data_IF_094525092455
#
_entry.id   IF_094525092455
#
_cell.length_a   1.000
_cell.length_b   1.000
_cell.length_c   1.000
_cell.angle_alpha   90.00
_cell.angle_beta   90.00
_cell.angle_gamma   90.00
#
_symmetry.space_group_name_H-M   'P 1'
#
loop_
_entity.id
_entity.type
_entity.pdbx_description
1 polymer ?
#
# COMPACT_ATOMS: atom_id res chain seq x y z
N UNK A 1 -17.37 -3.14 21.45
CA UNK A 1 -16.13 -2.79 20.30
C UNK A 1 -14.69 -3.20 20.77
N UNK A 2 -14.21 -3.55 19.60
CA UNK A 2 -12.39 -3.70 19.76
C UNK A 2 -11.81 -2.72 19.46
N UNK A 3 -10.56 -2.00 20.25
CA UNK A 3 -9.99 -1.24 19.48
C UNK A 3 -10.00 -0.85 17.90
N UNK A 4 -9.33 -2.07 17.29
CA UNK A 4 -8.72 -2.59 16.08
C UNK A 4 -10.13 -2.53 15.03
N UNK A 5 -11.38 -2.69 15.07
CA UNK A 5 -12.32 -2.67 14.16
C UNK A 5 -13.50 -1.20 13.99
N UNK A 6 -14.03 -0.53 15.19
CA UNK A 6 -14.93 0.36 15.18
C UNK A 6 -14.69 1.36 15.20
N UNK A 7 -13.41 2.18 15.24
CA UNK A 7 -12.54 3.26 14.82
C UNK A 7 -11.34 3.69 14.01
N UNK A 8 -12.11 4.12 12.86
CA UNK A 8 -11.05 4.62 11.75
C UNK A 8 -10.19 5.55 11.53
N UNK A 9 -8.66 5.15 11.61
CA UNK A 9 -7.45 6.03 12.14
C UNK A 9 -7.90 6.70 10.70
N UNK A 10 -7.81 6.65 9.65
CA UNK A 10 -7.94 7.93 8.73
C UNK A 10 -9.20 8.58 8.25
N UNK A 11 -10.32 8.15 8.84
CA UNK A 11 -12.04 8.93 9.08
C UNK A 11 -11.63 9.99 9.91
N UNK A 12 -11.41 9.28 10.96
CA UNK A 12 -10.92 9.91 12.59
C UNK A 12 -12.94 9.65 13.00
N UNK A 13 -13.51 8.33 12.11
CA UNK A 13 -14.80 8.21 12.73
C UNK A 13 -15.08 6.65 13.36
N UNK A 14 -16.19 6.74 13.91
CA UNK A 14 -16.72 4.85 14.31
C UNK A 14 -16.98 4.61 13.14
N UNK A 15 -17.04 3.69 12.17
CA UNK A 15 -17.54 3.18 11.30
C UNK A 15 -18.22 2.25 10.78
N UNK A 16 -18.33 1.10 11.85
CA UNK A 16 -19.02 0.05 12.37
C UNK A 16 -19.84 -0.08 14.10
N UNK A 17 -20.22 1.20 14.58
CA UNK A 17 -21.33 0.95 15.36
C UNK A 17 -21.76 -0.60 15.79
N UNK A 18 -21.29 -1.54 16.47
CA UNK A 18 -22.43 -2.35 17.08
C UNK A 18 -23.53 -2.25 17.93
N UNK A 19 -24.64 -2.43 17.61
CA UNK A 19 -26.07 -2.74 19.18
C UNK A 19 -25.40 -3.94 19.96
N UNK A 20 -25.46 -3.69 21.23
CA UNK A 20 -25.39 -5.04 22.34
C UNK A 20 -26.20 -4.04 23.59
N UNK A 21 -27.16 -5.32 23.70
CA UNK A 21 -27.63 -5.18 24.81
C UNK A 21 -27.02 -4.14 26.18
N UNK A 22 -27.56 -3.37 27.13
CA UNK A 22 -26.71 -2.37 28.31
C UNK A 22 -25.34 -3.22 29.33
N UNK A 23 -26.95 -4.14 29.57
CA UNK A 23 -26.10 -5.44 30.42
C UNK A 23 -25.05 -6.23 29.97
N UNK A 24 -24.48 -6.41 28.61
CA UNK A 24 -23.52 -6.96 27.75
C UNK A 24 -22.60 -5.99 27.99
N UNK A 25 -22.67 -4.65 27.43
CA UNK A 25 -21.46 -3.52 27.64
C UNK A 25 -21.03 -2.56 29.37
N UNK A 26 -22.42 -2.74 30.24
CA UNK A 26 -22.13 -2.42 31.86
C UNK A 26 -20.50 -2.40 31.93
N UNK A 27 -20.00 -3.82 32.29
CA UNK A 27 -18.73 -4.24 32.92
C UNK A 27 -17.77 -4.28 31.50
N UNK A 28 -16.53 -4.11 32.31
CA UNK A 28 -14.99 -4.04 31.35
C UNK A 28 -15.48 -3.22 29.98
N UNK A 29 -16.26 -2.38 29.58
CA UNK A 29 -16.10 -1.61 28.24
C UNK A 29 -16.13 0.19 28.69
N UNK A 30 -15.53 0.68 28.19
CA UNK A 30 -15.18 2.55 28.54
C UNK A 30 -16.42 2.60 28.59
N UNK A 31 -17.67 3.97 28.81
CA UNK A 31 -18.32 4.62 28.80
C UNK A 31 -17.91 5.80 28.27
N UNK A 32 -19.20 6.40 27.04
CA UNK A 32 -18.62 7.43 26.36
C UNK A 32 -19.77 8.29 25.63
N UNK A 33 -19.63 9.64 25.37
CA UNK A 33 -21.02 10.25 24.95
C UNK A 33 -20.98 10.93 23.61
N UNK A 34 -22.26 11.28 23.28
CA UNK A 34 -22.12 12.52 22.21
C UNK A 34 -20.97 13.25 22.44
N UNK A 35 -20.29 13.92 21.55
CA UNK A 35 -19.23 15.18 21.82
C UNK A 35 -17.80 14.49 22.36
N UNK A 36 -17.50 13.30 23.01
CA UNK A 36 -16.39 13.19 23.83
C UNK A 36 -15.80 12.55 22.53
N UNK A 37 -14.38 12.64 22.60
CA UNK A 37 -13.26 12.85 21.63
C UNK A 37 -12.71 10.93 22.11
N UNK A 38 -12.67 10.09 21.27
CA UNK A 38 -12.09 8.87 21.58
C UNK A 38 -10.44 8.80 21.24
N UNK A 39 -9.38 8.91 21.75
CA UNK A 39 -8.49 8.58 21.81
C UNK A 39 -7.67 7.31 21.95
N UNK A 40 -7.20 6.76 21.04
CA UNK A 40 -6.48 5.30 21.44
C UNK A 40 -5.17 5.62 22.26
N UNK A 41 -4.93 4.72 23.12
CA UNK A 41 -4.11 4.51 23.97
C UNK A 41 -2.62 3.70 23.40
N UNK A 42 -3.12 2.01 23.22
CA UNK A 42 -2.51 1.52 22.72
C UNK A 42 -1.58 1.49 21.36
N UNK A 43 -0.34 0.83 21.66
CA UNK A 43 0.30 0.57 20.20
C UNK A 43 -0.43 -1.10 19.08
N UNK A 44 -0.30 -0.79 18.22
CA UNK A 44 -0.15 0.56 17.23
C UNK A 44 -1.08 1.39 16.73
N UNK A 45 -2.22 1.61 17.52
CA UNK A 45 -3.46 2.25 17.00
C UNK A 45 -3.11 3.53 17.28
N UNK A 46 -2.80 4.28 18.47
CA UNK A 46 -1.88 5.17 18.77
C UNK A 46 -1.20 6.08 17.65
N UNK A 47 -0.54 4.96 17.34
CA UNK A 47 0.57 5.78 16.40
C UNK A 47 0.65 6.52 14.96
N UNK A 48 -0.65 5.07 14.70
CA UNK A 48 -1.76 5.37 13.62
C UNK A 48 -2.22 6.84 13.91
N UNK A 49 -2.50 7.26 15.15
CA UNK A 49 -3.21 8.45 15.34
C UNK A 49 -4.58 8.11 15.39
N UNK A 50 -5.03 6.81 15.38
CA UNK A 50 -6.52 6.20 15.69
C UNK A 50 -7.55 6.80 16.66
N UNK A 51 -8.40 7.64 16.55
CA UNK A 51 -9.18 8.69 17.29
C UNK A 51 -10.44 9.17 16.26
N UNK A 52 -11.14 9.93 17.43
CA UNK A 52 -12.71 9.71 16.45
C UNK A 52 -13.48 10.46 17.46
N UNK A 53 -14.48 11.35 17.00
CA UNK A 53 -15.43 12.06 17.91
C UNK A 53 -16.70 10.96 17.75
N UNK A 54 -17.31 10.84 19.00
CA UNK A 54 -18.60 9.94 18.94
C UNK A 54 -19.74 10.65 19.15
N UNK A 55 -20.08 10.57 17.42
CA UNK A 55 -21.54 11.21 17.45
C UNK A 55 -22.62 10.38 16.95
N UNK A 56 -24.07 10.60 16.88
CA UNK A 56 -25.20 10.13 16.79
C UNK A 56 -25.55 8.54 17.30
N UNK A 57 -24.98 8.51 18.59
CA UNK A 57 -25.22 7.98 19.80
C UNK A 57 -26.43 7.34 20.05
N UNK A 58 -26.81 5.90 20.59
CA UNK A 58 -28.52 5.35 20.81
C UNK A 58 -28.48 6.26 22.62
N UNK A 59 -29.78 7.12 22.17
CA UNK A 59 -29.63 7.55 23.88
C UNK A 59 -28.44 8.77 23.89
N UNK A 60 -27.75 8.91 23.36
CA UNK A 60 -26.07 9.66 23.39
C UNK A 60 -25.41 9.36 24.25
N UNK A 61 -24.92 7.64 24.33
CA UNK A 61 -24.58 7.13 25.23
C UNK A 61 -23.91 5.78 24.31
N UNK A 62 -22.41 5.28 24.36
CA UNK A 62 -21.97 4.19 23.77
C UNK A 62 -20.58 4.04 24.76
N UNK A 63 -20.34 2.38 24.68
CA UNK A 63 -19.25 2.05 25.41
C UNK A 63 -18.19 1.35 24.42
N UNK A 64 -17.38 1.37 24.63
CA UNK A 64 -15.68 1.12 23.80
C UNK A 64 -14.66 0.26 24.06
N UNK A 65 -13.80 -0.30 24.09
CA UNK A 65 -12.66 -0.72 24.32
C UNK A 65 -11.62 0.12 25.58
N UNK A 66 -11.77 -0.55 26.77
CA UNK A 66 -10.99 -0.03 27.25
C UNK A 66 -9.30 0.43 27.70
N UNK A 67 -9.36 0.26 25.90
CA UNK A 67 -7.95 0.82 25.16
C UNK A 67 -7.63 2.34 24.55
N UNK A 68 -9.23 3.09 25.08
CA UNK A 68 -9.37 3.96 24.56
C UNK A 68 -9.23 4.85 26.04
N UNK A 69 -8.66 6.03 25.88
CA UNK A 69 -9.02 7.73 26.27
C UNK A 69 -10.33 8.57 26.02
N UNK A 70 -11.30 8.33 27.02
CA UNK A 70 -12.37 9.45 26.21
C UNK A 70 -11.67 11.03 27.11
N UNK A 71 -11.77 11.60 25.90
CA UNK A 71 -11.36 12.89 26.15
C UNK A 71 -12.97 14.10 26.05
N UNK A 72 -13.51 14.36 27.30
CA UNK A 72 -14.49 15.53 26.71
C UNK A 72 -14.08 16.70 26.83
N UNK A 73 -14.35 17.30 25.88
CA UNK A 73 -13.91 18.92 25.32
C UNK A 73 -14.94 20.07 26.64
N UNK A 74 -14.66 20.90 27.87
CA UNK A 74 -15.17 21.77 28.40
C UNK A 74 -15.64 22.69 27.24
N UNK A 75 -16.42 23.86 27.59
CA UNK A 75 -17.26 24.98 27.04
C UNK A 75 -16.27 25.65 26.57
N UNK A 76 -14.37 25.61 26.35
CA UNK A 76 -13.59 26.39 25.98
C UNK A 76 -12.92 25.93 24.50
N UNK A 77 -13.19 24.50 24.40
CA UNK A 77 -12.26 23.57 23.79
C UNK A 77 -13.35 23.05 22.85
N UNK A 78 -12.91 23.18 21.25
CA UNK A 78 -14.09 22.87 20.22
C UNK A 78 -13.64 21.28 19.73
N UNK A 79 -14.86 20.35 19.83
CA UNK A 79 -14.36 18.56 19.49
C UNK A 79 -13.73 18.13 18.71
N UNK A 80 -13.98 19.22 17.51
CA UNK A 80 -12.95 18.44 16.23
C UNK A 80 -11.41 19.05 16.36
N UNK A 81 -11.75 20.50 16.76
CA UNK A 81 -10.29 21.07 16.90
C UNK A 81 -9.45 19.70 17.62
N UNK A 82 -9.81 19.45 19.09
CA UNK A 82 -9.43 18.52 19.83
C UNK A 82 -9.03 17.23 19.11
N UNK A 83 -9.52 16.91 17.82
CA UNK A 83 -9.67 15.46 17.77
C UNK A 83 -8.67 15.47 16.50
N UNK A 84 -8.29 16.75 16.19
CA UNK A 84 -7.49 17.00 15.31
C UNK A 84 -5.84 17.05 15.76
N UNK A 85 -6.15 17.72 16.97
CA UNK A 85 -4.81 17.88 17.55
C UNK A 85 -4.39 16.78 18.42
N UNK A 86 -5.15 15.54 18.81
CA UNK A 86 -4.46 14.13 19.40
C UNK A 86 -4.41 13.56 18.03
N UNK A 87 -4.88 14.07 16.68
CA UNK A 87 -4.37 13.02 15.75
C UNK A 87 -2.59 13.57 14.91
N UNK A 88 -2.61 14.86 15.38
CA UNK A 88 -1.36 15.19 14.90
C UNK A 88 -0.11 14.68 15.12
N UNK A 89 0.80 14.59 14.22
CA UNK A 89 1.88 13.88 14.41
C UNK A 89 2.89 14.16 15.38
N UNK A 90 3.15 15.28 15.39
CA UNK A 90 3.54 15.85 16.78
C UNK A 90 3.52 15.17 18.10
N UNK A 91 1.78 15.58 18.44
CA UNK A 91 1.58 15.20 19.85
C UNK A 91 1.67 13.08 19.80
N UNK A 92 1.62 13.15 18.87
CA UNK A 92 1.81 11.30 18.78
C UNK A 92 3.52 10.79 19.00
N UNK A 93 4.04 11.58 18.48
CA UNK A 93 5.88 11.24 18.50
C UNK A 93 6.02 12.15 20.19
N UNK A 94 5.51 12.58 20.62
CA UNK A 94 5.18 13.44 21.89
C UNK A 94 4.94 12.41 23.15
N UNK A 95 4.02 12.14 23.04
CA UNK A 95 3.12 11.00 23.32
C UNK A 95 3.54 9.53 23.65
N UNK A 96 4.46 9.01 22.19
CA UNK A 96 5.69 7.73 22.60
C UNK A 96 6.54 7.87 23.11
N UNK A 97 7.42 9.07 23.58
CA UNK A 97 8.23 9.41 24.37
C UNK A 97 7.93 8.94 26.03
N UNK A 98 6.48 8.87 26.59
CA UNK A 98 6.09 8.42 27.68
C UNK A 98 5.15 7.27 27.56
N UNK A 99 5.02 6.28 26.62
CA UNK A 99 5.00 4.94 26.96
C UNK A 99 5.27 4.28 28.24
N UNK A 100 4.38 3.24 28.38
CA UNK A 100 3.98 2.51 29.69
C UNK A 100 3.97 0.98 29.00
N UNK A 101 4.58 0.26 29.68
CA UNK A 101 4.19 -1.36 29.37
C UNK A 101 5.27 -2.39 28.57
N UNK A 102 5.52 -3.12 28.31
CA UNK A 102 6.33 -3.98 27.12
C UNK A 102 6.30 -3.98 25.97
N UNK A 103 6.93 -4.22 25.57
CA UNK A 103 7.19 -4.49 23.97
C UNK A 103 5.78 -4.45 22.95
N UNK A 104 5.62 -4.12 21.99
CA UNK A 104 4.16 -4.65 21.27
C UNK A 104 2.91 -4.12 22.28
N UNK A 105 2.55 -3.47 23.69
CA UNK A 105 1.51 -3.58 24.12
C UNK A 105 2.14 -2.38 25.00
N UNK A 106 2.81 -1.15 24.20
CA UNK A 106 2.85 0.12 25.27
C UNK A 106 1.52 0.97 25.02
N UNK A 107 1.55 1.74 26.04
CA UNK A 107 0.30 2.54 26.40
C UNK A 107 0.15 3.92 26.75
N UNK A 108 -0.21 5.22 26.27
CA UNK A 108 0.01 6.21 26.65
C UNK A 108 -0.37 6.54 27.47
N UNK A 109 0.15 6.95 29.05
CA UNK A 109 -0.42 6.84 30.06
C UNK A 109 -1.69 8.56 30.52
N UNK A 110 -2.27 8.43 31.23
CA UNK A 110 -3.61 9.81 31.54
C UNK A 110 -2.16 10.55 31.88
N UNK A 111 -1.53 10.47 32.76
CA UNK A 111 -0.80 11.90 33.17
C UNK A 111 0.11 12.79 31.86
N UNK A 112 0.26 12.04 30.78
CA UNK A 112 0.86 12.77 29.71
C UNK A 112 -0.50 13.28 29.14
N UNK A 113 -1.69 13.42 29.27
CA UNK A 113 -2.55 13.94 28.80
C UNK A 113 -2.64 15.16 29.36
N UNK A 114 -2.75 15.21 30.89
CA UNK A 114 -2.94 16.03 31.95
C UNK A 114 -1.80 16.87 31.64
N UNK A 115 -0.91 16.69 31.12
CA UNK A 115 0.37 17.77 31.45
C UNK A 115 0.40 18.29 30.23
N UNK A 116 0.37 17.88 28.87
CA UNK A 116 0.25 18.12 27.16
C UNK A 116 -0.05 19.46 27.44
N UNK A 117 0.66 20.13 27.19
CA UNK A 117 0.01 22.00 26.97
C UNK A 117 -0.91 21.80 25.31
N UNK A 118 -1.95 22.19 25.40
CA UNK A 118 -2.94 22.46 24.39
C UNK A 118 -2.90 23.53 23.99
N UNK A 119 -2.37 24.44 22.74
CA UNK A 119 -2.90 25.99 21.98
C UNK A 119 -4.51 26.06 22.47
N UNK A 120 -4.83 26.77 22.93
CA UNK A 120 -6.42 27.01 22.86
C UNK A 120 -6.46 28.65 22.81
N UNK A 121 -6.80 28.66 21.28
CA UNK A 121 -7.26 29.87 20.74
C UNK A 121 -8.67 30.37 20.55
N UNK A 122 -9.44 31.31 20.82
CA UNK A 122 -10.52 31.47 20.71
C UNK A 122 -11.67 30.67 20.08
N UNK A 123 -12.54 30.08 20.54
CA UNK A 123 -13.73 29.42 19.61
C UNK A 123 -13.84 29.34 18.32
N UNK A 124 -14.07 30.72 17.87
CA UNK A 124 -14.70 31.21 16.21
C UNK A 124 -12.98 30.48 15.49
N UNK A 125 -12.13 30.43 16.22
CA UNK A 125 -10.91 30.12 15.20
C UNK A 125 -10.33 28.65 15.43
N UNK A 126 -11.36 28.23 16.67
CA UNK A 126 -10.31 26.54 16.49
C UNK A 126 -11.56 25.78 15.93
N UNK A 127 -12.96 26.36 15.73
CA UNK A 127 -13.60 26.43 14.60
C UNK A 127 -13.14 26.50 12.91
N UNK A 128 -12.56 27.68 12.66
CA UNK A 128 -12.63 27.92 11.74
C UNK A 128 -11.06 26.77 11.04
N UNK A 129 -10.61 26.60 12.13
CA UNK A 129 -9.21 25.33 11.63
C UNK A 129 -10.00 23.92 11.67
N UNK A 130 -10.87 23.80 11.70
CA UNK A 130 -11.41 22.55 11.89
C UNK A 130 -12.17 22.40 10.72
N UNK A 131 -12.89 23.76 9.89
CA UNK A 131 -13.87 23.47 8.84
C UNK A 131 -12.49 23.69 7.60
N UNK A 132 -11.24 23.80 7.83
CA UNK A 132 -10.15 23.75 6.91
C UNK A 132 -9.79 22.30 7.17
N UNK A 133 -9.74 21.97 8.19
CA UNK A 133 -9.11 20.71 7.89
C UNK A 133 -9.88 19.31 7.78
N UNK A 134 -10.98 19.52 8.07
CA UNK A 134 -12.00 18.10 7.96
C UNK A 134 -12.41 18.06 6.48
N UNK A 135 -12.69 19.09 5.60
CA UNK A 135 -12.74 19.15 3.96
C UNK A 135 -11.34 17.97 3.62
N UNK A 136 -10.45 18.31 3.81
CA UNK A 136 -9.46 18.32 3.18
C UNK A 136 -9.21 16.44 3.78
N UNK A 137 -9.36 15.90 4.98
CA UNK A 137 -9.41 14.80 5.20
C UNK A 137 -10.19 14.13 4.26
N UNK A 138 -11.44 14.22 4.18
CA UNK A 138 -12.66 13.66 3.54
C UNK A 138 -11.77 13.47 1.97
N UNK A 139 -11.24 14.69 1.50
CA UNK A 139 -10.53 14.35 0.16
C UNK A 139 -10.03 13.34 0.22
N UNK A 140 -8.72 13.55 1.19
CA UNK A 140 -7.87 12.35 0.84
C UNK A 140 -8.84 11.51 0.94
N UNK A 141 -9.44 10.92 2.04
CA UNK A 141 -10.22 10.00 1.95
C UNK A 141 -10.96 9.05 0.66
N UNK A 142 -11.29 9.84 0.01
CA UNK A 142 -12.23 9.50 -0.96
C UNK A 142 -11.11 9.41 -2.00
N UNK A 143 -10.15 9.80 -2.43
CA UNK A 143 -8.75 9.85 -3.16
C UNK A 143 -8.29 8.43 -2.50
N UNK A 144 -8.34 8.13 -1.54
CA UNK A 144 -7.72 6.78 -1.47
C UNK A 144 -8.73 5.78 -1.78
N UNK A 145 -9.79 5.79 -1.57
CA UNK A 145 -10.80 4.88 -2.02
C UNK A 145 -10.38 4.84 -3.32
N UNK A 146 -10.60 5.42 -4.02
CA UNK A 146 -10.82 5.82 -5.46
C UNK A 146 -9.70 5.12 -5.76
N UNK A 147 -8.30 5.07 -5.05
CA UNK A 147 -6.91 4.13 -5.57
C UNK A 147 -7.40 2.57 -5.71
N UNK A 148 -7.88 2.27 -4.39
CA UNK A 148 -8.30 1.02 -4.13
C UNK A 148 -8.78 0.59 -5.18
N UNK A 149 -10.44 1.38 -5.69
CA UNK A 149 -11.61 0.84 -6.59
C UNK A 149 -10.49 0.59 -8.18
N UNK A 150 -9.70 1.72 -8.37
CA UNK A 150 -8.72 1.45 -9.46
C UNK A 150 -7.80 0.45 -9.39
N UNK A 151 -7.13 -0.31 -8.55
CA UNK A 151 -6.53 -1.18 -8.35
C UNK A 151 -7.26 -2.65 -8.56
N UNK A 152 -8.73 -2.55 -8.32
CA UNK A 152 -9.48 -3.66 -8.92
C UNK A 152 -9.99 -4.16 -10.05
N UNK A 153 -9.49 -2.80 -11.03
CA UNK A 153 -10.39 -2.34 -12.22
C UNK A 153 -9.82 -3.29 -13.23
N UNK A 154 -8.41 -3.21 -13.29
CA UNK A 154 -7.53 -3.68 -14.09
C UNK A 154 -7.81 -5.80 -13.77
N UNK A 155 -7.62 -5.95 -12.63
CA UNK A 155 -8.42 -7.70 -12.97
C UNK A 155 -9.53 -7.71 -13.24
N UNK A 156 -10.39 -7.19 -12.95
CA UNK A 156 -11.90 -7.45 -13.02
C UNK A 156 -12.17 -7.17 -14.70
N UNK A 157 -11.27 -6.19 -15.15
CA UNK A 157 -11.32 -6.14 -17.03
C UNK A 157 -10.57 -7.08 -17.80
N UNK A 158 -9.66 -7.70 -16.83
CA UNK A 158 -9.06 -9.01 -17.89
C UNK A 158 -10.17 -9.70 -17.63
N UNK A 159 -10.24 -10.43 -16.54
CA UNK A 159 -11.66 -11.17 -16.17
C UNK A 159 -12.87 -11.37 -17.40
N UNK A 160 -13.31 -9.86 -17.41
CA UNK A 160 -14.70 -9.50 -18.41
C UNK A 160 -13.83 -10.07 -19.69
N UNK A 161 -12.79 -9.14 -20.14
CA UNK A 161 -12.56 -9.60 -21.49
C UNK A 161 -11.87 -10.75 -22.22
N UNK A 162 -11.04 -11.50 -20.84
CA UNK A 162 -10.29 -12.87 -21.81
C UNK A 162 -11.30 -14.13 -20.68
N UNK A 163 -11.87 -13.84 -19.38
CA UNK A 163 -12.58 -14.99 -19.01
C UNK A 163 -11.48 -15.12 -17.75
N UNK A 164 -11.82 -16.07 -16.77
CA UNK A 164 -10.93 -16.05 -15.94
C UNK A 164 -9.43 -17.62 -16.57
N UNK A 165 -8.28 -17.25 -15.98
CA UNK A 165 -7.21 -18.39 -16.76
C UNK A 165 -7.64 -19.76 -16.00
N UNK A 166 -8.25 -19.59 -14.92
CA UNK A 166 -8.52 -21.01 -14.29
C UNK A 166 -9.40 -21.93 -15.50
N UNK A 167 -10.43 -21.31 -15.80
CA UNK A 167 -11.45 -22.23 -16.48
C UNK A 167 -11.43 -21.66 -17.98
N UNK A 168 -10.69 -20.44 -18.67
CA UNK A 168 -10.83 -20.29 -19.79
C UNK A 168 -12.06 -20.48 -20.63
N UNK A 169 -13.07 -19.74 -20.28
CA UNK A 169 -14.37 -19.63 -20.74
C UNK A 169 -14.21 -19.09 -21.81
N UNK A 170 -13.80 -18.70 -22.82
CA UNK A 170 -14.16 -18.26 -23.57
C UNK A 170 -13.22 -19.27 -24.86
N UNK A 171 -12.47 -20.44 -24.42
CA UNK A 171 -12.16 -21.24 -25.19
C UNK A 171 -10.80 -20.88 -25.96
N UNK A 172 -10.14 -19.95 -25.23
CA UNK A 172 -9.09 -19.36 -25.89
C UNK A 172 -7.98 -20.51 -26.00
N UNK A 173 -7.28 -20.48 -27.37
CA UNK A 173 -5.47 -21.21 -27.43
C UNK A 173 -4.92 -21.09 -26.34
N UNK A 174 -4.31 -22.39 -25.72
CA UNK A 174 -3.44 -22.02 -24.92
C UNK A 174 -2.17 -22.79 -25.20
N UNK A 175 -1.00 -21.81 -24.97
CA UNK A 175 0.30 -22.36 -25.32
C UNK A 175 1.41 -22.20 -24.18
N UNK A 176 2.07 -23.14 -24.30
CA UNK A 176 3.60 -22.65 -23.37
C UNK A 176 4.28 -21.28 -23.08
N UNK A 177 4.30 -20.91 -22.15
CA UNK A 177 5.45 -19.70 -22.37
C UNK A 177 6.20 -19.39 -23.25
N UNK A 178 7.15 -21.00 -23.32
CA UNK A 178 8.18 -20.79 -23.85
C UNK A 178 8.07 -20.98 -25.88
N UNK A 179 6.72 -21.10 -26.01
CA UNK A 179 6.29 -20.59 -27.37
C UNK A 179 5.98 -19.23 -27.65
N UNK A 180 6.12 -18.16 -26.32
CA UNK A 180 5.10 -16.69 -26.61
C UNK A 180 6.36 -16.20 -26.48
N UNK A 181 7.03 -16.22 -25.56
CA UNK A 181 8.43 -15.65 -25.46
C UNK A 181 9.85 -16.22 -26.18
N UNK A 182 10.89 -15.52 -26.42
CA UNK A 182 11.81 -15.26 -26.75
C UNK A 182 12.58 -16.32 -25.77
N UNK A 183 12.50 -15.74 -24.27
CA UNK A 183 13.47 -15.99 -23.25
C UNK A 183 13.10 -15.32 -22.59
N UNK A 184 14.11 -15.49 -21.42
CA UNK A 184 14.22 -14.60 -20.11
C UNK A 184 16.02 -14.07 -20.07
N UNK A 185 16.22 -13.37 -19.46
CA UNK A 185 17.49 -12.39 -19.09
C UNK A 185 17.58 -12.20 -18.10
N UNK A 186 18.37 -12.39 -17.27
CA UNK A 186 18.72 -11.61 -16.00
C UNK A 186 20.23 -10.99 -15.84
N UNK A 187 20.32 -10.55 -14.69
CA UNK A 187 21.84 -9.69 -14.49
C UNK A 187 22.37 -11.06 -13.30
N UNK A 188 23.83 -10.61 -13.13
CA UNK A 188 24.64 -11.55 -11.81
C UNK A 188 24.50 -11.14 -10.65
N UNK A 189 24.55 -11.64 -9.46
CA UNK A 189 24.44 -11.97 -8.53
C UNK A 189 25.74 -10.86 -8.04
N UNK A 190 25.62 -9.97 -7.94
CA UNK A 190 26.77 -8.64 -7.14
C UNK A 190 25.94 -9.08 -5.72
N UNK A 191 27.15 -8.70 -5.12
CA UNK A 191 26.99 -8.19 -3.52
C UNK A 191 27.19 -7.03 -3.49
N UNK A 192 26.65 -6.01 -2.75
CA UNK A 192 26.78 -4.93 -2.31
C UNK A 192 28.47 -4.51 -1.80
N UNK A 193 28.78 -3.27 -2.57
CA UNK A 193 29.85 -2.81 -1.93
C UNK A 193 30.07 -2.86 -0.83
N UNK A 194 30.55 -3.57 0.32
CA UNK A 194 30.98 -3.32 1.47
C UNK A 194 31.50 -2.02 1.91
N UNK A 195 32.42 -1.10 1.13
CA UNK A 195 33.16 0.20 1.53
C UNK A 195 32.83 1.23 1.30
N UNK A 196 31.39 1.50 1.16
CA UNK A 196 30.75 2.98 1.22
C UNK A 196 30.99 3.51 -0.66
N UNK A 197 31.81 2.98 -1.01
CA UNK A 197 32.11 3.42 -2.35
C UNK A 197 30.90 3.36 -3.52
N UNK A 198 30.30 4.22 -3.75
CA UNK A 198 29.29 3.83 -4.78
C UNK A 198 29.98 3.63 -5.97
N UNK A 199 30.13 3.21 -7.62
CA UNK A 199 30.19 3.27 -8.67
C UNK A 199 29.35 4.40 -8.79
N UNK A 200 29.68 5.26 -10.10
CA UNK A 200 29.76 6.44 -10.06
C UNK A 200 28.09 6.16 -10.69
N UNK A 201 26.99 6.26 -9.85
CA UNK A 201 25.65 6.73 -10.01
C UNK A 201 24.74 5.39 -10.39
N UNK A 202 25.39 3.98 -10.59
CA UNK A 202 24.84 2.82 -11.33
C UNK A 202 24.37 2.07 -9.74
N UNK A 203 23.11 2.00 -9.70
CA UNK A 203 22.41 0.50 -8.79
C UNK A 203 22.17 -0.50 -9.27
N UNK A 204 21.82 -1.40 -8.63
CA UNK A 204 21.31 -3.01 -8.54
C UNK A 204 19.71 -2.80 -7.96
N UNK A 205 18.76 -3.77 -8.90
CA UNK A 205 17.45 -3.93 -8.32
C UNK A 205 17.50 -4.81 -7.24
N UNK A 206 16.56 -4.24 -6.24
CA UNK A 206 16.23 -5.46 -5.05
C UNK A 206 15.18 -6.20 -5.58
N UNK A 207 14.78 -7.37 -4.87
CA UNK A 207 13.63 -7.95 -5.26
C UNK A 207 12.13 -7.21 -4.94
N UNK A 208 12.47 -6.39 -4.27
CA UNK A 208 11.65 -5.67 -3.58
C UNK A 208 10.76 -4.56 -4.76
N UNK A 209 11.99 -3.92 -5.65
CA UNK A 209 11.57 -2.94 -6.98
C UNK A 209 10.50 -3.84 -8.05
N UNK A 210 9.86 -5.13 -7.64
CA UNK A 210 8.73 -5.42 -8.72
C UNK A 210 7.74 -6.41 -7.62
N UNK A 211 8.04 -6.80 -6.47
CA UNK A 211 7.41 -7.50 -5.72
C UNK A 211 5.66 -6.60 -5.61
N UNK A 212 5.72 -5.70 -5.31
CA UNK A 212 4.44 -5.40 -5.28
C UNK A 212 3.39 -5.18 -6.58
N UNK A 213 3.69 -5.00 -7.82
CA UNK A 213 3.54 -5.36 -9.21
C UNK A 213 3.28 -4.07 -10.02
N UNK A 214 4.06 -3.27 -9.15
CA UNK A 214 4.68 -1.76 -9.41
C UNK A 214 6.07 -1.84 -9.49
N UNK A 215 6.37 -1.12 -10.57
CA UNK A 215 7.92 -0.83 -10.51
C UNK A 215 8.12 0.63 -10.00
N UNK A 216 9.33 -0.37 -8.86
CA UNK A 216 9.78 0.58 -8.42
C UNK A 216 11.71 1.15 -8.35
N UNK A 217 11.69 2.10 -8.98
CA UNK A 217 13.20 2.21 -9.11
C UNK A 217 14.22 2.57 -7.72
N UNK A 218 13.22 3.19 -6.88
CA UNK A 218 14.35 3.52 -5.70
C UNK A 218 14.57 2.39 -5.12
N UNK A 219 13.84 1.33 -5.04
CA UNK A 219 14.00 0.07 -4.56
C UNK A 219 15.24 -0.91 -5.28
N UNK A 220 16.59 0.20 -5.19
CA UNK A 220 17.94 -0.41 -5.74
C UNK A 220 18.62 -0.28 -4.78
N UNK A 221 20.08 -1.01 -5.04
CA UNK A 221 21.48 -0.61 -4.34
C UNK A 221 22.26 -0.68 -4.73
N UNK A 222 23.55 0.10 -4.21
CA UNK A 222 24.65 0.63 -5.12
C UNK A 222 25.42 -0.42 -6.02
N UNK A 223 25.75 -0.57 -7.47
CA UNK A 223 26.34 -1.43 -7.76
C UNK A 223 28.15 -1.25 -6.91
N UNK A 224 28.82 -2.44 -7.22
CA UNK A 224 29.85 -2.07 -6.71
C UNK A 224 30.99 -1.45 -7.43
N UNK A 225 31.93 -0.85 -6.94
CA UNK A 225 32.90 0.01 -7.23
C UNK A 225 33.63 -0.84 -8.61
N UNK A 226 33.88 -0.19 -9.99
CA UNK A 226 34.95 -0.64 -10.89
C UNK A 226 33.97 -1.91 -11.63
N UNK A 227 33.01 -2.33 -11.42
CA UNK A 227 32.11 -3.15 -11.89
C UNK A 227 31.43 -2.23 -13.39
N UNK A 228 31.43 -2.96 -14.76
CA UNK A 228 31.37 -2.74 -15.82
C UNK A 228 30.51 -3.60 -16.42
N UNK A 229 29.09 -3.07 -16.19
CA UNK A 229 27.55 -4.14 -16.96
C UNK A 229 27.68 -3.68 -18.10
N UNK A 230 27.51 -5.41 -18.44
CA UNK A 230 27.22 -5.53 -20.47
C UNK A 230 25.82 -5.09 -20.68
N UNK A 231 25.74 -4.05 -21.92
CA UNK A 231 24.71 -3.63 -22.13
C UNK A 231 23.11 -4.23 -22.03
N UNK A 232 23.01 -5.39 -21.88
CA UNK A 232 21.63 -5.81 -21.69
C UNK A 232 21.74 -6.10 -20.06
N UNK A 233 22.43 -5.69 -19.00
CA UNK A 233 22.21 -6.05 -17.44
C UNK A 233 21.80 -4.63 -17.60
N UNK A 234 20.93 -3.95 -18.28
CA UNK A 234 20.44 -2.41 -18.14
C UNK A 234 18.44 -2.33 -18.27
N UNK A 235 18.51 -2.06 -17.62
CA UNK A 235 16.92 -2.13 -17.12
C UNK A 235 16.45 -1.58 -18.06
N UNK A 236 15.53 -1.50 -19.08
CA UNK A 236 15.01 -0.48 -19.95
C UNK A 236 13.55 -0.37 -20.07
N UNK A 237 13.19 0.88 -20.49
CA UNK A 237 11.18 1.30 -20.53
C UNK A 237 10.75 0.37 -21.46
N UNK A 238 9.75 -0.30 -21.04
CA UNK A 238 9.06 -1.56 -21.54
C UNK A 238 9.48 -2.76 -21.67
N UNK A 239 10.32 -3.09 -20.50
CA UNK A 239 10.78 -4.20 -20.09
C UNK A 239 10.17 -4.94 -19.18
N UNK A 240 9.19 -6.12 -19.37
CA UNK A 240 8.38 -6.60 -18.46
C UNK A 240 9.41 -8.10 -17.54
N UNK A 241 9.94 -7.30 -15.90
CA UNK A 241 10.24 -8.07 -15.07
C UNK A 241 9.49 -8.56 -14.28
N UNK A 242 9.84 -10.14 -14.34
CA UNK A 242 9.29 -11.15 -13.31
C UNK A 242 10.53 -11.68 -12.26
N UNK A 243 10.21 -11.92 -10.96
CA UNK A 243 10.91 -12.15 -9.74
C UNK A 243 11.65 -14.04 -9.59
N UNK A 244 12.68 -14.57 -9.65
CA UNK A 244 12.37 -15.75 -9.75
C UNK A 244 12.64 -16.21 -8.35
N UNK A 245 13.31 -15.20 -7.67
CA UNK A 245 13.23 -16.25 -5.91
C UNK A 245 12.32 -15.05 -5.73
N UNK A 246 11.33 -15.55 -4.37
CA UNK A 246 10.76 -14.63 -3.44
C UNK A 246 10.03 -15.77 -2.51
N UNK A 247 9.13 -15.36 -1.35
CA UNK A 247 8.45 -16.23 -0.75
C UNK A 247 7.32 -17.11 -1.32
N UNK A 248 6.53 -17.65 -1.31
CA UNK A 248 5.58 -18.85 -1.97
C UNK A 248 4.80 -17.54 -2.50
N UNK A 249 4.31 -17.17 -1.31
CA UNK A 249 3.43 -15.74 -2.51
C UNK A 249 3.59 -14.77 -3.73
N UNK A 250 4.97 -14.44 -3.13
CA UNK A 250 5.68 -13.53 -3.89
C UNK A 250 6.37 -13.93 -5.39
N UNK A 251 6.82 -15.07 -5.08
CA UNK A 251 7.98 -15.84 -6.43
C UNK A 251 6.75 -15.87 -7.15
N UNK A 252 7.78 -15.49 -8.65
CA UNK A 252 6.77 -15.24 -10.22
C UNK A 252 6.35 -13.51 -10.01
N UNK A 253 6.46 -12.43 -9.33
CA UNK A 253 6.05 -11.42 -9.25
C UNK A 253 6.49 -10.49 -10.50
N UNK A 254 5.89 -9.93 -10.65
CA UNK A 254 6.05 -9.45 -12.75
C UNK A 254 5.68 -7.62 -11.98
N UNK A 255 6.48 -6.85 -13.04
CA UNK A 255 5.95 -5.56 -13.16
C UNK A 255 6.40 -5.02 -14.28
N UNK A 256 5.60 -4.02 -14.91
CA UNK A 256 6.03 -3.56 -16.28
C UNK A 256 6.97 -2.22 -16.05
N UNK A 257 8.28 -1.72 -16.61
CA UNK A 257 9.11 -0.49 -16.59
C UNK A 257 8.24 0.89 -17.41
N UNK A 258 7.81 1.44 -16.71
CA UNK A 258 7.33 2.83 -17.93
C UNK A 258 7.72 3.31 -18.01
N UNK A 259 8.86 3.96 -17.30
CA UNK A 259 9.83 4.97 -17.42
C UNK A 259 11.26 4.68 -18.25
N UNK A 260 12.19 5.62 -18.51
CA UNK A 260 13.52 5.13 -18.71
C UNK A 260 14.50 4.98 -17.09
N UNK A 261 15.28 3.69 -17.51
CA UNK A 261 15.54 3.52 -15.99
C UNK A 261 17.33 3.39 -16.25
N UNK A 262 18.04 4.28 -16.62
CA UNK A 262 19.45 4.72 -17.78
C UNK A 262 20.41 4.00 -16.25
N UNK A 263 20.46 4.08 -15.13
CA UNK A 263 21.48 4.02 -14.33
C UNK A 263 20.78 2.17 -13.58
N UNK A 264 20.12 1.79 -13.78
CA UNK A 264 19.39 0.54 -13.40
C UNK A 264 19.58 -0.50 -13.72
N UNK A 265 20.66 -1.93 -12.97
CA UNK A 265 20.82 -3.61 -13.54
C UNK A 265 19.58 -4.04 -12.84
N UNK A 266 19.76 -4.98 -13.80
CA UNK A 266 19.14 -5.93 -13.73
C UNK A 266 19.75 -7.45 -12.19
N UNK A 267 19.81 -8.02 -11.53
CA UNK A 267 19.90 -8.57 -10.59
C UNK A 267 20.07 -10.26 -11.24
N UNK A 268 20.57 -11.22 -10.43
CA UNK A 268 20.33 -12.72 -10.75
C UNK A 268 18.77 -13.25 -10.12
N UNK A 269 18.00 -12.48 -9.64
CA UNK A 269 16.94 -12.60 -9.06
C UNK A 269 15.67 -12.04 -9.47
N UNK A 270 16.25 -11.39 -10.59
CA UNK A 270 14.89 -10.59 -11.54
C UNK A 270 14.87 -11.23 -12.51
N UNK A 271 14.07 -11.83 -13.77
CA UNK A 271 14.35 -11.72 -15.19
C UNK A 271 13.84 -10.60 -16.21
N UNK A 272 14.16 -9.97 -16.78
CA UNK A 272 13.00 -9.98 -18.11
C UNK A 272 12.93 -10.73 -18.99
N UNK A 273 11.65 -10.80 -19.67
CA UNK A 273 11.09 -10.98 -20.60
C UNK A 273 11.88 -10.69 -21.78
N UNK A 274 12.55 -11.50 -22.79
CA UNK A 274 12.56 -11.05 -24.04
C UNK A 274 11.18 -11.67 -25.66
N UNK A 275 11.48 -10.60 -25.84
CA UNK A 275 9.85 -10.63 -27.05
C UNK A 275 10.01 -11.48 -28.32
N UNK A 276 9.38 -12.48 -28.91
CA UNK A 276 9.68 -13.01 -30.00
C UNK A 276 9.17 -11.22 -30.98
N UNK A 277 9.70 -11.38 -31.98
CA UNK A 277 9.33 -10.80 -33.36
C UNK A 277 8.92 -11.11 -34.35
N UNK A 278 7.88 -11.39 -34.80
CA UNK A 278 6.84 -10.26 -34.19
C UNK A 278 6.13 -11.46 -32.85
N UNK A 279 5.54 -10.66 -32.31
CA UNK A 279 5.00 -10.70 -30.36
C UNK A 279 3.77 -11.23 -31.02
N UNK A 280 3.16 -12.42 -30.44
CA UNK A 280 1.86 -12.73 -30.33
C UNK A 280 1.13 -12.06 -29.03
N UNK A 281 1.59 -11.65 -28.18
CA UNK A 281 1.23 -11.04 -26.89
C UNK A 281 1.99 -9.78 -27.05
N UNK A 282 0.99 -8.82 -26.04
CA UNK A 282 1.49 -7.44 -25.50
C UNK A 282 2.29 -7.56 -24.13
N UNK A 283 3.00 -6.99 -23.69
CA UNK A 283 3.34 -6.31 -22.08
C UNK A 283 2.10 -6.24 -21.41
N UNK A 284 1.62 -5.41 -21.53
CA UNK A 284 0.16 -5.42 -20.40
C UNK A 284 -0.94 -6.50 -20.57
N UNK A 285 -0.63 -7.35 -21.48
CA UNK A 285 -2.07 -8.27 -21.39
C UNK A 285 -1.04 -9.34 -20.51
N UNK A 286 0.24 -9.59 -20.81
CA UNK A 286 0.81 -10.64 -20.33
C UNK A 286 1.21 -10.37 -18.85
N UNK A 287 1.61 -8.88 -18.75
CA UNK A 287 1.59 -8.73 -17.46
C UNK A 287 -0.03 -8.99 -16.37
N UNK A 288 -1.03 -8.58 -17.05
CA UNK A 288 -2.20 -8.51 -16.13
C UNK A 288 -2.36 -9.90 -16.18
N UNK A 289 -1.82 -11.23 -17.15
CA UNK A 289 -2.62 -12.55 -17.23
C UNK A 289 -1.40 -12.68 -15.73
N UNK A 290 -0.06 -12.76 -15.61
CA UNK A 290 0.64 -13.09 -14.54
C UNK A 290 0.23 -12.64 -13.24
N UNK A 291 -0.44 -11.29 -13.08
CA UNK A 291 -1.20 -10.85 -11.81
C UNK A 291 -2.34 -11.71 -11.51
N UNK A 292 -3.31 -12.75 -12.45
CA UNK A 292 -4.39 -13.28 -12.17
C UNK A 292 -4.14 -14.37 -10.79
N UNK A 293 -5.00 -14.26 -9.80
CA UNK A 293 -4.80 -15.10 -9.06
C UNK A 293 -4.41 -17.06 -9.18
N UNK A 294 -5.52 -17.34 -10.62
CA UNK A 294 -5.03 -18.77 -11.19
C UNK A 294 -3.53 -18.74 -11.44
N UNK A 295 -3.19 -18.30 -12.46
CA UNK A 295 -1.48 -18.00 -12.40
C UNK A 295 -0.56 -17.58 -11.70
N UNK A 296 -1.18 -16.62 -10.40
CA UNK A 296 -0.36 -16.73 -9.10
C UNK A 296 -0.23 -18.09 -8.36
N UNK A 297 -1.11 -18.85 -8.49
CA UNK A 297 -1.33 -20.51 -7.81
C UNK A 297 -0.80 -21.01 -8.80
N UNK A 298 -0.67 -21.30 -9.71
CA UNK A 298 0.41 -21.88 -11.00
C UNK A 298 1.79 -21.55 -10.83
N UNK A 299 1.90 -20.15 -10.43
CA UNK A 299 3.80 -20.48 -10.38
C UNK A 299 4.32 -20.67 -8.95
N UNK A 300 3.35 -20.47 -7.95
CA UNK A 300 3.42 -20.99 -6.70
C UNK A 300 4.39 -22.20 -6.38
N UNK A 301 3.12 -23.08 -7.46
CA UNK A 301 2.95 -25.03 -7.48
C UNK A 301 4.39 -24.86 -8.12
N UNK A 302 4.83 -24.01 -9.12
CA UNK A 302 5.99 -24.94 -9.84
C UNK A 302 6.72 -24.46 -8.96
N UNK A 303 7.09 -23.42 -8.37
CA UNK A 303 8.48 -23.15 -7.57
C UNK A 303 8.43 -24.17 -6.24
N UNK A 304 9.72 -24.18 -6.25
CA UNK A 304 10.86 -25.10 -5.66
C UNK A 304 11.64 -24.37 -4.23
N UNK A 305 12.20 -24.94 -3.17
CA UNK A 305 12.68 -24.72 -2.53
C UNK A 305 12.10 -25.30 -1.00
N UNK A 306 12.61 -25.75 0.05
CA UNK A 306 12.77 -25.92 1.06
C UNK A 306 12.30 -25.33 2.18
N UNK A 307 13.02 -23.85 2.53
CA UNK A 307 12.31 -23.11 2.87
C UNK A 307 11.14 -21.98 2.80
N UNK A 308 10.32 -21.54 3.58
CA UNK A 308 8.92 -20.86 3.35
C UNK A 308 9.15 -19.71 2.95
N UNK A 309 10.71 -18.90 3.22
CA UNK A 309 11.26 -17.39 2.84
C UNK A 309 11.85 -17.89 1.90
N UNK A 310 11.90 -18.88 1.01
CA UNK A 310 12.91 -18.37 -0.13
C UNK A 310 12.20 -19.52 -1.17
N UNK A 311 11.36 -19.54 -2.20
CA UNK A 311 11.12 -20.26 -3.32
C UNK A 311 11.55 -20.24 -4.54
N UNK A 312 12.33 -21.05 -5.32
CA UNK A 312 12.93 -20.40 -6.47
C UNK A 312 12.10 -21.09 -7.76
N UNK A 313 11.64 -20.27 -8.64
CA UNK A 313 11.27 -21.00 -9.84
C UNK A 313 12.34 -21.42 -10.83
N UNK A 314 12.78 -22.35 -11.75
CA UNK A 314 13.55 -22.78 -12.32
C UNK A 314 13.10 -21.68 -14.29
N UNK A 315 14.44 -21.71 -14.77
CA UNK A 315 13.53 -21.29 -16.29
C UNK A 315 12.99 -22.30 -17.11
N UNK A 316 13.53 -23.34 -17.17
CA UNK A 316 12.65 -24.64 -17.37
C UNK A 316 10.98 -24.78 -17.13
N UNK A 317 11.04 -24.78 -15.66
CA UNK A 317 9.52 -24.49 -15.15
C UNK A 317 8.75 -23.49 -15.90
N UNK A 318 9.32 -22.38 -15.44
CA UNK A 318 8.55 -21.16 -16.21
C UNK A 318 8.09 -21.13 -17.66
N UNK A 319 8.80 -21.53 -18.12
CA UNK A 319 8.50 -22.08 -19.72
C UNK A 319 7.38 -22.76 -20.11
N UNK A 320 6.88 -23.75 -19.38
CA UNK A 320 6.12 -24.85 -19.60
C UNK A 320 4.61 -24.08 -19.25
N UNK A 321 4.64 -22.91 -18.79
CA UNK A 321 3.19 -22.44 -17.56
C UNK A 321 2.62 -22.29 -19.41
N UNK A 322 0.95 -22.52 -19.46
CA UNK A 322 0.39 -22.48 -20.62
C UNK A 322 -0.32 -21.06 -20.25
N UNK A 323 -0.20 -20.23 -21.36
CA UNK A 323 -0.63 -19.01 -21.72
C UNK A 323 -2.05 -19.20 -22.89
N UNK A 324 -3.15 -18.37 -22.14
CA UNK A 324 -4.38 -17.87 -22.98
C UNK A 324 -3.72 -17.25 -24.04
N UNK A 325 -4.03 -17.49 -25.21
CA UNK A 325 -3.90 -16.26 -26.66
C UNK A 325 -5.05 -15.65 -27.17
N UNK A 326 -5.15 -14.72 -26.57
CA UNK A 326 -6.64 -14.16 -27.65
C UNK A 326 -6.11 -13.82 -28.73
N UNK A 327 -6.97 -13.06 -29.28
CA UNK A 327 -6.23 -12.48 -30.57
C UNK A 327 -5.75 -11.26 -30.25
N UNK A 328 -4.62 -10.95 -30.92
CA UNK A 328 -4.00 -9.42 -30.56
C UNK A 328 -4.67 -8.24 -31.09
N UNK A 329 -5.56 -8.02 -31.53
CA UNK A 329 -6.45 -6.84 -31.18
C UNK A 329 -7.17 -6.37 -29.92
N UNK A 330 -7.63 -7.47 -29.72
CA UNK A 330 -8.46 -7.52 -28.04
C UNK A 330 -6.99 -7.55 -27.12
N UNK A 331 -6.30 -8.00 -26.79
CA UNK A 331 -5.06 -7.34 -25.91
C UNK A 331 -4.66 -6.42 -26.22
N UNK A 332 -4.69 -5.63 -27.82
CA UNK A 332 -4.13 -4.37 -27.69
C UNK A 332 -5.05 -3.11 -27.06
N UNK A 333 -6.57 -3.92 -27.28
CA UNK A 333 -7.76 -2.61 -26.96
C UNK A 333 -8.03 -3.09 -25.30
N UNK A 334 -7.32 -4.01 -24.79
CA UNK A 334 -7.53 -4.43 -23.65
C UNK A 334 -6.44 -3.33 -22.65
N UNK A 335 -5.32 -3.46 -23.69
CA UNK A 335 -3.28 -2.93 -22.95
C UNK A 335 -4.14 -0.92 -23.22
N UNK A 336 -4.63 -0.62 -23.98
CA UNK A 336 -5.03 1.18 -24.30
C UNK A 336 -6.05 1.16 -23.02
N UNK A 337 -7.01 0.56 -22.56
CA UNK A 337 -7.56 0.65 -21.43
C UNK A 337 -7.15 0.31 -20.06
N UNK A 338 -6.18 -0.12 -19.86
CA UNK A 338 -5.20 -0.58 -18.73
C UNK A 338 -4.49 0.47 -18.53
N UNK A 339 -3.96 0.72 -19.72
CA UNK A 339 -3.04 2.59 -19.76
C UNK A 339 -3.96 3.68 -19.24
N UNK A 340 -4.98 3.28 -19.51
CA UNK A 340 -5.60 5.21 -19.36
C UNK A 340 -6.39 5.16 -17.53
N UNK A 341 -6.35 3.55 -16.77
CA UNK A 341 -6.55 3.08 -15.82
C UNK A 341 -5.36 3.62 -14.86
N UNK A 342 -4.25 3.20 -14.86
CA UNK A 342 -3.12 3.41 -14.57
C UNK A 342 -2.63 5.03 -14.47
N UNK A 343 -2.67 5.31 -15.50
CA UNK A 343 -2.80 7.02 -15.69
C UNK A 343 -3.46 7.67 -14.92
N UNK A 344 -4.79 7.40 -15.05
CA UNK A 344 -5.54 8.04 -13.85
C UNK A 344 -5.47 7.57 -11.79
N UNK A 345 -4.60 6.54 -12.03
CA UNK A 345 -4.57 6.54 -10.94
C UNK A 345 -3.07 6.86 -10.31
N UNK A 346 -2.38 6.93 -10.90
CA UNK A 346 -1.09 7.97 -11.08
C UNK A 346 -1.27 9.68 -10.84
N UNK A 347 -2.00 9.94 -11.60
CA UNK A 347 -2.89 11.16 -11.35
C UNK A 347 -3.11 11.36 -9.60
N UNK A 348 -4.40 10.61 -9.41
CA UNK A 348 -4.66 10.34 -8.18
C UNK A 348 -4.08 10.44 -6.78
N UNK A 349 -2.74 9.43 -7.08
CA UNK A 349 -1.35 9.77 -6.05
C UNK A 349 -0.84 10.63 -5.94
N UNK A 350 -0.25 11.22 -7.38
CA UNK A 350 0.34 12.60 -7.11
C UNK A 350 -0.62 13.80 -6.18
N UNK A 351 -1.91 14.16 -7.05
CA UNK A 351 -2.48 15.07 -6.17
C UNK A 351 -3.30 14.39 -4.26
N UNK A 352 -2.99 13.41 -4.33
CA UNK A 352 -3.56 13.23 -2.74
C UNK A 352 -1.94 13.56 -1.97
N UNK A 353 -0.60 13.50 -2.47
CA UNK A 353 0.85 13.80 -1.97
C UNK A 353 0.83 15.35 -1.97
N UNK A 354 0.16 16.35 -3.01
CA UNK A 354 0.03 17.87 -2.97
C UNK A 354 -0.94 17.70 -1.96
N UNK A 355 -1.71 17.24 -2.18
CA UNK A 355 -3.34 17.62 -0.62
C UNK A 355 -2.66 17.35 0.51
N UNK A 356 -1.80 16.56 1.03
CA UNK A 356 -1.57 15.82 1.83
C UNK A 356 -0.12 16.89 2.54
N UNK A 357 0.56 17.28 1.73
CA UNK A 357 1.94 18.44 2.11
C UNK A 357 1.30 19.60 2.35
N UNK A 358 0.21 20.44 1.91
CA UNK A 358 -0.51 21.30 2.19
C UNK A 358 -0.94 20.96 2.87
N UNK A 359 -1.92 19.94 3.93
CA UNK A 359 -2.20 19.63 4.95
C UNK A 359 -1.19 19.72 5.97
N UNK A 360 -0.22 19.23 6.12
CA UNK A 360 0.95 19.23 6.93
C UNK A 360 1.64 20.33 6.74
N UNK A 361 1.56 21.33 6.08
CA UNK A 361 2.01 23.22 6.25
C UNK A 361 0.90 23.94 7.07
N UNK A 362 -0.48 23.58 6.40
CA UNK A 362 -1.45 24.47 7.50
C UNK A 362 -1.76 24.05 8.74
N UNK A 363 -1.81 22.49 8.72
CA UNK A 363 -1.35 22.02 10.33
C UNK A 363 -0.25 22.68 11.41
N UNK A 364 0.76 22.14 10.73
CA UNK A 364 2.09 23.34 10.84
C UNK A 364 1.69 24.51 11.42
N UNK A 365 1.18 25.69 10.96
CA UNK A 365 0.99 26.44 10.96
C UNK A 365 0.10 27.26 12.05
N UNK A 366 -0.83 26.51 11.89
CA UNK A 366 -1.96 26.96 12.98
C UNK A 366 -2.02 26.07 14.54
N UNK A 367 -1.18 24.51 14.16
CA UNK A 367 -1.29 23.82 15.75
C UNK A 367 0.36 23.61 16.00
N UNK A 368 1.04 24.32 15.50
CA UNK A 368 2.18 24.25 15.88
C UNK A 368 2.59 25.29 16.22
#
# INVERSE_FOLDING_TARGET
MSCRTAVDEMEGAIITPGRRAYREVAKGYTPFRDGDVLFAKITPCMENGKAAIANDLIGGLGFGSPEFHVLRPGPRLDRGYLCHCVRMAEFRRRAEAYFTGTAGQQRVPTSFLEMFPLPLPPLPEQRHIGDILDPAASIRRLRRQAQETARQIIPALFVKMFGDPATNPMGWPVRPLGAVIAGLEGGKNLQAGSDGTASEGLRILKISAVTSGVFRPDEAKAAPTGYTPPPNHFVRKDDLLITRANTAELVGATALVENEAMDILLPDKIWRIIWRSPSAVTPRFLLAWFKQSATRAAMSRIATGTSASMRTISHGRLMTIGVMMPPLPLQERFARQAEAVERFARYQTEAMERATAALLSISTRFLG
#
